data_IF_937310352708
#
_entry.id   IF_937310352708
#
_cell.length_a   1.000
_cell.length_b   1.000
_cell.length_c   1.000
_cell.angle_alpha   90.00
_cell.angle_beta   90.00
_cell.angle_gamma   90.00
#
_symmetry.space_group_name_H-M   'P 1'
#
loop_
_entity.id
_entity.type
_entity.pdbx_description
1 polymer ?
#
# COMPACT_ATOMS: atom_id res chain seq x y z
N UNK A 1 -11.77 -20.90 -20.59
CA UNK A 1 -11.60 -21.82 -18.99
C UNK A 1 -13.27 -22.29 -18.30
N UNK A 2 -14.47 -22.83 -18.64
CA UNK A 2 -15.60 -23.00 -18.41
C UNK A 2 -15.50 -23.85 -17.07
N UNK A 3 -15.85 -23.02 -16.03
CA UNK A 3 -16.50 -23.97 -14.73
C UNK A 3 -17.64 -24.44 -14.98
N UNK A 4 -17.18 -25.75 -14.17
CA UNK A 4 -18.08 -27.32 -14.44
C UNK A 4 -18.47 -26.96 -13.38
N UNK A 5 -20.37 -27.44 -13.17
CA UNK A 5 -20.60 -27.68 -11.57
C UNK A 5 -20.66 -29.05 -11.41
N UNK A 6 -19.77 -29.31 -10.16
CA UNK A 6 -20.61 -30.69 -9.08
C UNK A 6 -21.19 -30.88 -9.09
N UNK A 7 -22.13 -31.87 -9.09
CA UNK A 7 -23.26 -32.61 -9.18
C UNK A 7 -23.58 -33.14 -7.01
N UNK A 8 -24.24 -32.28 -6.53
CA UNK A 8 -24.70 -32.86 -5.17
C UNK A 8 -25.17 -34.48 -5.05
N UNK A 9 -24.15 -35.21 -4.87
CA UNK A 9 -24.61 -36.84 -4.97
C UNK A 9 -25.19 -36.68 -3.34
N UNK A 10 -26.81 -37.36 -3.61
CA UNK A 10 -27.43 -37.71 -2.36
C UNK A 10 -27.52 -39.19 -1.75
N UNK A 11 -26.84 -38.60 -0.67
CA UNK A 11 -26.56 -40.10 0.24
C UNK A 11 -28.14 -40.37 1.01
N UNK A 12 -29.05 -41.19 -0.26
CA UNK A 12 -30.25 -41.73 0.10
C UNK A 12 -29.73 -43.07 -1.44
N UNK A 13 -29.91 -44.52 -0.55
CA UNK A 13 -29.91 -45.22 -0.89
C UNK A 13 -28.45 -45.78 -0.95
N UNK A 14 -27.81 -46.41 0.29
CA UNK A 14 -26.67 -47.33 0.13
C UNK A 14 -27.23 -48.08 1.81
N UNK A 15 -28.25 -48.37 1.69
CA UNK A 15 -28.89 -49.26 3.11
C UNK A 15 -29.79 -50.66 2.78
N UNK A 16 -30.29 -51.13 1.25
CA UNK A 16 -30.59 -51.89 1.25
C UNK A 16 -30.02 -53.13 0.35
N UNK A 17 -28.97 -53.88 0.91
CA UNK A 17 -28.31 -54.88 0.27
C UNK A 17 -27.92 -55.81 1.35
N UNK A 18 -28.32 -56.51 2.53
CA UNK A 18 -27.67 -57.29 3.67
C UNK A 18 -28.72 -57.56 4.47
N UNK A 19 -29.48 -57.80 4.20
CA UNK A 19 -30.92 -58.72 5.42
C UNK A 19 -32.03 -59.64 4.64
N UNK A 20 -31.40 -60.95 4.40
CA UNK A 20 -32.17 -61.65 4.31
C UNK A 20 -31.20 -62.86 4.18
N UNK A 21 -30.89 -63.29 5.86
CA UNK A 21 -31.20 -64.51 5.79
C UNK A 21 -30.97 -64.08 7.54
N UNK A 22 -32.08 -64.79 8.14
CA UNK A 22 -32.54 -65.40 9.68
C UNK A 22 -33.75 -65.21 10.16
N UNK A 23 -34.63 -65.77 9.58
CA UNK A 23 -35.71 -66.15 10.88
C UNK A 23 -35.06 -66.80 11.81
N UNK A 24 -35.46 -65.96 12.93
CA UNK A 24 -35.45 -66.54 14.23
C UNK A 24 -35.76 -65.82 15.37
N UNK A 25 -36.58 -66.11 16.22
CA UNK A 25 -37.13 -65.20 17.67
C UNK A 25 -37.20 -63.93 17.72
N UNK A 26 -38.59 -64.14 17.55
CA UNK A 26 -39.63 -62.77 17.75
C UNK A 26 -39.54 -61.97 19.65
N UNK A 27 -38.65 -61.45 19.81
CA UNK A 27 -39.01 -60.55 21.41
C UNK A 27 -40.25 -60.75 21.92
N UNK A 28 -40.28 -60.82 23.46
CA UNK A 28 -41.17 -60.89 24.13
C UNK A 28 -41.55 -59.64 24.71
N UNK A 29 -42.85 -59.18 24.65
CA UNK A 29 -43.60 -58.09 24.47
C UNK A 29 -43.33 -56.80 25.62
N UNK A 30 -42.35 -57.68 26.30
CA UNK A 30 -41.94 -56.81 27.44
C UNK A 30 -40.43 -56.03 26.91
N UNK A 31 -39.51 -56.61 26.24
CA UNK A 31 -38.24 -56.46 25.91
C UNK A 31 -38.65 -55.32 24.91
N UNK A 32 -39.56 -55.36 23.34
CA UNK A 32 -39.54 -54.09 22.79
C UNK A 32 -40.04 -52.84 23.20
N UNK A 33 -40.88 -52.98 24.63
CA UNK A 33 -41.27 -51.85 25.25
C UNK A 33 -40.17 -51.39 25.94
N UNK A 34 -39.41 -52.18 26.76
CA UNK A 34 -38.01 -51.64 26.77
C UNK A 34 -37.11 -50.63 26.07
N UNK A 35 -37.13 -51.52 25.09
CA UNK A 35 -36.06 -50.68 23.93
C UNK A 35 -36.63 -49.37 23.19
N UNK A 36 -38.33 -49.87 22.90
CA UNK A 36 -38.62 -48.26 22.59
C UNK A 36 -38.72 -47.07 23.91
N UNK A 37 -38.99 -47.63 24.97
CA UNK A 37 -38.37 -46.31 25.64
C UNK A 37 -36.98 -46.34 26.17
N UNK A 38 -36.30 -46.70 26.29
CA UNK A 38 -35.08 -46.60 25.57
C UNK A 38 -34.84 -46.02 24.56
N UNK A 39 -35.02 -46.12 23.62
CA UNK A 39 -34.54 -45.22 21.86
C UNK A 39 -35.78 -43.93 22.70
N UNK A 40 -36.52 -43.56 22.84
CA UNK A 40 -37.69 -42.02 23.82
C UNK A 40 -36.15 -41.51 24.43
N UNK A 41 -36.13 -42.16 25.14
CA UNK A 41 -35.09 -41.37 26.48
C UNK A 41 -33.78 -41.03 25.95
N UNK A 42 -33.53 -42.02 24.73
CA UNK A 42 -31.94 -41.15 23.87
C UNK A 42 -32.28 -39.67 22.96
N UNK A 43 -33.42 -40.14 22.36
CA UNK A 43 -34.40 -39.12 21.12
C UNK A 43 -34.13 -37.77 21.87
N UNK A 44 -34.72 -37.98 23.51
CA UNK A 44 -35.55 -36.67 23.89
C UNK A 44 -34.40 -35.92 24.56
N UNK A 45 -33.56 -36.68 24.83
CA UNK A 45 -31.86 -35.70 25.34
C UNK A 45 -31.44 -35.06 23.69
N UNK A 46 -31.29 -35.74 22.82
CA UNK A 46 -30.82 -35.20 21.51
C UNK A 46 -31.69 -33.79 20.99
N UNK A 47 -32.82 -33.61 21.13
CA UNK A 47 -33.54 -32.68 20.70
C UNK A 47 -33.58 -31.16 21.65
N UNK A 48 -32.39 -31.54 22.69
CA UNK A 48 -32.83 -30.58 23.60
C UNK A 48 -31.30 -29.29 23.53
N UNK A 49 -30.80 -30.30 22.82
CA UNK A 49 -29.19 -29.89 23.24
C UNK A 49 -28.25 -29.36 21.96
N UNK A 50 -29.19 -29.39 20.60
CA UNK A 50 -28.64 -28.96 19.09
C UNK A 50 -29.53 -27.62 19.45
N UNK A 51 -29.93 -26.65 19.99
CA UNK A 51 -30.82 -25.22 20.18
C UNK A 51 -29.65 -24.53 21.13
N UNK A 52 -28.96 -24.89 22.10
CA UNK A 52 -27.77 -24.72 22.91
C UNK A 52 -26.49 -24.61 22.48
N UNK A 53 -25.80 -25.20 21.26
CA UNK A 53 -24.67 -25.13 20.84
C UNK A 53 -24.99 -23.97 19.10
N UNK A 54 -25.60 -23.57 18.85
CA UNK A 54 -26.04 -22.87 17.61
C UNK A 54 -26.13 -21.27 18.57
N UNK A 55 -26.56 -21.09 19.57
CA UNK A 55 -26.69 -19.52 20.25
C UNK A 55 -25.16 -19.17 20.67
N UNK A 56 -24.47 -20.48 20.34
CA UNK A 56 -22.86 -20.17 21.04
C UNK A 56 -21.71 -19.82 20.03
N UNK A 57 -22.41 -19.99 18.41
CA UNK A 57 -21.55 -20.34 17.34
C UNK A 57 -22.23 -18.19 16.49
N UNK A 58 -22.90 -17.42 17.31
CA UNK A 58 -22.96 -16.39 17.03
C UNK A 58 -21.56 -15.45 16.76
N UNK A 59 -21.11 -15.36 15.28
CA UNK A 59 -19.59 -15.52 15.34
C UNK A 59 -19.15 -13.80 16.22
N UNK A 60 -18.42 -13.52 16.14
CA UNK A 60 -17.69 -12.89 16.61
C UNK A 60 -17.19 -12.00 15.29
N UNK A 61 -17.84 -11.35 14.68
CA UNK A 61 -17.63 -10.90 14.01
C UNK A 61 -18.36 -9.16 14.25
N UNK A 62 -17.95 -8.93 15.34
CA UNK A 62 -16.73 -7.40 15.49
C UNK A 62 -16.45 -7.17 14.15
N UNK A 63 -17.23 -7.29 13.16
CA UNK A 63 -16.67 -5.96 11.91
C UNK A 63 -16.30 -5.08 12.58
N UNK A 64 -14.57 -4.64 13.11
CA UNK A 64 -13.87 -3.66 13.05
C UNK A 64 -13.80 -3.01 11.80
N UNK A 65 -14.95 -2.49 11.47
CA UNK A 65 -14.63 -1.23 10.57
C UNK A 65 -13.16 -0.58 11.14
N UNK A 66 -12.36 -1.00 10.67
CA UNK A 66 -11.00 0.22 10.17
C UNK A 66 -11.50 1.22 9.38
N UNK A 67 -12.14 2.28 10.06
CA UNK A 67 -12.45 3.19 9.05
C UNK A 67 -11.30 3.77 8.21
N UNK A 68 -11.55 4.30 7.22
CA UNK A 68 -10.33 3.91 6.03
C UNK A 68 -9.94 5.35 6.31
N UNK A 69 -8.46 5.69 6.70
CA UNK A 69 -8.53 7.47 6.70
C UNK A 69 -8.45 7.69 5.46
N UNK A 70 -7.28 7.26 4.60
CA UNK A 70 -7.00 7.67 3.14
C UNK A 70 -8.25 7.43 2.29
N UNK A 71 -8.86 8.83 1.97
CA UNK A 71 -9.90 9.14 1.10
C UNK A 71 -10.04 9.35 -0.36
N UNK A 72 -10.70 9.28 -1.22
CA UNK A 72 -10.36 9.85 -2.76
C UNK A 72 -9.98 11.40 -2.55
N UNK A 73 -10.07 11.48 -2.32
CA UNK A 73 -9.44 13.01 -1.99
C UNK A 73 -8.33 13.43 -1.53
N UNK A 74 -7.32 12.27 -0.96
CA UNK A 74 -6.58 12.58 -0.61
C UNK A 74 -5.43 11.86 -1.64
N UNK A 75 -6.43 10.91 -2.26
CA UNK A 75 -5.37 10.21 -3.42
C UNK A 75 -5.74 11.03 -4.59
N UNK A 76 -6.67 12.10 -5.21
CA UNK A 76 -6.58 12.55 -5.98
C UNK A 76 -5.88 14.11 -5.27
N UNK A 77 -5.68 14.50 -4.50
CA UNK A 77 -4.08 15.57 -4.17
C UNK A 77 -3.01 15.10 -4.29
N UNK A 78 -2.65 14.05 -3.66
CA UNK A 78 -1.19 13.19 -4.40
C UNK A 78 -1.06 12.72 -5.87
N UNK A 79 -1.61 12.52 -6.78
CA UNK A 79 -1.66 12.40 -8.07
C UNK A 79 -1.34 13.87 -8.71
N UNK A 80 -2.98 14.75 -8.42
CA UNK A 80 -2.40 16.20 -8.86
C UNK A 80 -1.27 16.49 -8.65
N UNK A 81 -0.75 16.47 -7.72
CA UNK A 81 0.71 17.16 -7.29
C UNK A 81 1.95 16.44 -7.63
N UNK A 82 1.78 15.38 -8.13
CA UNK A 82 2.72 14.14 -8.52
C UNK A 82 3.21 14.66 -10.21
N UNK A 83 2.01 14.28 -10.91
CA UNK A 83 1.93 14.56 -12.12
C UNK A 83 2.07 15.98 -12.49
N UNK A 84 1.66 17.07 -11.89
CA UNK A 84 1.98 18.69 -11.77
C UNK A 84 3.70 18.69 -11.65
N UNK A 85 4.16 18.78 -11.01
CA UNK A 85 5.60 18.45 -10.38
C UNK A 85 6.67 18.02 -11.44
N UNK A 86 5.91 16.41 -11.84
CA UNK A 86 6.68 15.79 -13.16
C UNK A 86 6.27 16.63 -14.59
N UNK A 87 5.07 17.69 -14.26
CA UNK A 87 5.22 18.17 -15.80
C UNK A 87 5.88 19.26 -15.60
N UNK A 88 6.19 20.21 -14.32
CA UNK A 88 6.78 21.29 -14.10
C UNK A 88 8.54 20.81 -14.50
N UNK A 89 9.13 19.64 -14.30
CA UNK A 89 10.13 18.55 -14.94
C UNK A 89 10.47 18.99 -15.96
N UNK A 90 9.39 18.08 -16.98
CA UNK A 90 9.53 18.27 -18.29
C UNK A 90 9.21 19.18 -18.80
N UNK A 91 8.68 20.58 -18.84
CA UNK A 91 9.37 21.80 -19.10
C UNK A 91 10.64 22.59 -18.65
N UNK A 92 11.08 22.24 -17.59
CA UNK A 92 12.17 23.15 -17.32
C UNK A 92 13.22 22.34 -17.58
N UNK A 93 13.20 20.82 -18.45
CA UNK A 93 14.31 20.53 -18.88
C UNK A 93 13.91 20.45 -20.53
N UNK A 94 13.19 20.93 -20.93
CA UNK A 94 13.12 20.83 -22.43
C UNK A 94 14.09 21.68 -22.85
N UNK A 95 14.43 20.59 -24.50
CA UNK A 95 15.29 21.67 -25.05
C UNK A 95 16.78 21.84 -24.55
N UNK A 96 17.06 21.38 -23.09
CA UNK A 96 18.58 21.87 -23.17
C UNK A 96 19.59 20.48 -23.20
N UNK A 97 20.33 21.72 -24.10
CA UNK A 97 21.51 21.14 -24.55
C UNK A 97 22.79 20.74 -23.79
N UNK A 98 23.81 20.03 -24.18
CA UNK A 98 24.41 19.35 -23.33
C UNK A 98 25.23 19.74 -22.49
N UNK A 99 25.76 20.87 -23.13
CA UNK A 99 26.86 21.82 -22.29
C UNK A 99 25.56 22.86 -21.02
N UNK A 100 23.76 22.89 -21.33
CA UNK A 100 23.33 23.65 -20.07
C UNK A 100 22.87 22.03 -19.29
N UNK A 101 22.85 20.95 -19.55
CA UNK A 101 22.74 19.79 -18.32
C UNK A 101 23.86 19.64 -17.55
N UNK A 102 24.87 20.23 -18.54
CA UNK A 102 25.83 19.68 -17.45
C UNK A 102 26.79 20.93 -17.03
N UNK A 103 26.18 22.71 -16.92
CA UNK A 103 26.66 23.14 -16.36
C UNK A 103 26.52 23.10 -14.91
N UNK A 104 28.04 23.52 -14.56
CA UNK A 104 28.01 23.98 -12.75
C UNK A 104 28.23 25.62 -12.84
N UNK A 105 27.76 26.13 -11.67
CA UNK A 105 28.19 27.66 -11.24
C UNK A 105 29.77 27.40 -10.88
N UNK A 106 30.43 26.18 -9.66
CA UNK A 106 31.51 26.30 -9.45
C UNK A 106 31.71 24.30 -9.23
N UNK A 107 33.02 24.26 -8.78
CA UNK A 107 32.93 22.80 -8.28
C UNK A 107 32.32 22.08 -6.92
N UNK A 108 31.43 22.81 -6.19
CA UNK A 108 30.72 22.66 -4.97
C UNK A 108 29.06 22.29 -5.27
N UNK A 109 28.63 23.13 -6.61
CA UNK A 109 27.39 22.99 -6.85
C UNK A 109 27.35 22.01 -7.89
N UNK A 110 26.12 21.90 -7.62
CA UNK A 110 25.30 20.75 -8.58
C UNK A 110 24.49 21.02 -9.86
N UNK A 111 25.06 20.42 -11.33
CA UNK A 111 24.47 20.94 -12.07
C UNK A 111 22.75 20.47 -12.26
N UNK A 112 22.15 20.91 -13.39
CA UNK A 112 20.72 20.56 -13.78
C UNK A 112 20.64 19.02 -13.61
N UNK A 113 21.76 18.48 -14.27
CA UNK A 113 21.36 16.81 -14.52
C UNK A 113 21.93 16.25 -13.44
N UNK A 114 22.81 16.45 -12.23
CA UNK A 114 23.07 15.94 -10.60
C UNK A 114 21.73 16.68 -10.46
N UNK A 115 21.11 17.42 -10.00
CA UNK A 115 20.07 17.85 -9.29
C UNK A 115 18.42 16.57 -9.58
N UNK A 116 18.76 16.40 -10.82
CA UNK A 116 17.85 15.48 -11.58
C UNK A 116 18.38 13.99 -11.09
N UNK A 117 19.03 13.31 -11.19
CA UNK A 117 20.15 12.36 -10.78
C UNK A 117 19.41 12.41 -8.93
N UNK A 118 19.45 13.01 -8.66
CA UNK A 118 19.74 13.12 -6.92
C UNK A 118 18.06 12.98 -6.96
N UNK A 119 17.11 13.78 -7.19
CA UNK A 119 16.03 13.23 -7.45
C UNK A 119 15.07 12.21 -7.67
N UNK A 120 15.39 11.24 -9.08
CA UNK A 120 15.73 9.98 -9.55
C UNK A 120 16.30 9.24 -8.11
N UNK A 121 17.02 9.43 -7.70
CA UNK A 121 17.55 8.61 -6.89
C UNK A 121 16.54 8.48 -5.55
N UNK A 122 15.49 10.16 -4.60
CA UNK A 122 14.74 9.41 -4.17
C UNK A 122 13.53 8.93 -4.68
N UNK A 123 13.18 9.13 -5.71
CA UNK A 123 12.23 8.29 -6.36
C UNK A 123 12.21 7.03 -5.94
N UNK A 124 13.45 6.21 -6.03
CA UNK A 124 13.86 4.89 -5.63
C UNK A 124 13.45 4.75 -4.35
N UNK A 125 14.05 6.03 -3.36
CA UNK A 125 14.25 5.47 -1.82
C UNK A 125 13.19 5.41 -1.36
N UNK A 126 11.96 6.86 -1.55
CA UNK A 126 10.83 7.12 -1.07
C UNK A 126 9.62 5.43 -1.27
N UNK A 127 10.09 5.05 -3.14
CA UNK A 127 9.15 4.02 -3.42
C UNK A 127 9.31 2.43 -2.14
N UNK A 128 11.01 2.85 -2.08
CA UNK A 128 11.38 1.44 -1.50
C UNK A 128 10.86 1.38 0.14
N UNK A 129 10.55 2.73 0.46
CA UNK A 129 10.78 3.35 2.28
C UNK A 129 9.32 2.89 1.94
N UNK A 130 8.09 3.07 1.02
CA UNK A 130 6.88 2.99 1.04
C UNK A 130 6.71 1.43 1.00
N UNK A 131 7.30 0.75 -0.12
CA UNK A 131 7.25 -0.54 -0.18
C UNK A 131 7.31 -1.63 0.79
N UNK A 132 8.27 -1.18 1.84
CA UNK A 132 8.42 -1.71 3.30
C UNK A 132 7.54 -1.27 4.21
N UNK A 133 7.18 -0.50 4.10
CA UNK A 133 6.10 -0.04 5.23
C UNK A 133 4.78 -0.44 5.13
N UNK A 134 4.10 -0.31 4.20
CA UNK A 134 3.09 -1.00 3.66
C UNK A 134 3.06 -3.02 3.54
N UNK A 135 3.97 -3.19 3.66
CA UNK A 135 4.43 -4.66 3.85
C UNK A 135 4.41 -5.34 5.61
N UNK A 136 3.65 -3.91 6.35
CA UNK A 136 3.83 -3.95 7.71
C UNK A 136 2.50 -4.07 8.41
N UNK A 137 1.63 -5.02 9.62
CA UNK A 137 0.59 -3.99 9.81
C UNK A 137 -0.09 -2.69 10.47
N UNK A 138 -1.15 -2.44 9.30
CA UNK A 138 -1.28 -0.70 9.96
C UNK A 138 -1.42 -0.34 11.04
N UNK A 139 -1.67 0.47 11.57
CA UNK A 139 -1.49 1.25 12.17
C UNK A 139 -2.13 2.94 12.89
N UNK A 140 -3.47 2.10 12.33
CA UNK A 140 -4.34 3.48 12.01
C UNK A 140 -4.50 4.66 13.40
N UNK A 141 -4.09 3.84 14.24
CA UNK A 141 -4.08 4.80 15.97
C UNK A 141 -3.29 6.13 15.85
N UNK A 142 -2.22 5.65 15.00
CA UNK A 142 -0.86 6.93 14.79
C UNK A 142 -1.41 8.05 14.33
N UNK A 143 -2.48 7.65 13.38
CA UNK A 143 -2.77 9.11 12.75
C UNK A 143 -2.85 10.00 13.20
N UNK A 144 -3.45 9.90 14.65
CA UNK A 144 -3.68 11.16 15.42
C UNK A 144 -1.84 11.93 16.09
N UNK A 145 -1.11 11.43 15.58
CA UNK A 145 0.20 12.32 15.65
C UNK A 145 1.01 12.33 14.33
N UNK A 146 0.48 12.33 13.28
CA UNK A 146 0.75 13.22 11.98
C UNK A 146 0.51 14.00 12.43
N UNK A 147 1.52 15.15 11.51
CA UNK A 147 1.75 16.30 11.22
C UNK A 147 0.80 16.43 9.79
N UNK A 148 0.14 17.56 9.94
CA UNK A 148 -0.54 18.27 8.78
C UNK A 148 0.50 18.26 7.56
N UNK A 149 -0.21 17.99 6.23
CA UNK A 149 0.26 18.20 5.18
C UNK A 149 1.24 19.74 4.94
N UNK A 150 0.50 20.16 5.81
CA UNK A 150 1.09 21.82 5.19
C UNK A 150 2.52 21.98 6.32
N UNK A 151 3.01 21.38 7.21
CA UNK A 151 4.11 21.38 8.01
C UNK A 151 5.17 20.71 6.81
N UNK A 152 5.13 19.79 6.77
CA UNK A 152 6.46 18.93 5.09
C UNK A 152 6.02 19.55 4.56
N UNK A 153 4.94 20.30 3.63
CA UNK A 153 5.37 21.50 2.52
C UNK A 153 6.16 22.48 3.04
N UNK A 154 5.91 23.34 4.45
CA UNK A 154 6.86 24.48 4.70
C UNK A 154 7.90 23.93 5.12
N UNK A 155 8.31 22.62 5.42
CA UNK A 155 9.98 22.29 5.58
C UNK A 155 10.34 22.11 4.25
N UNK A 156 9.74 21.47 2.93
CA UNK A 156 10.28 21.55 2.02
C UNK A 156 10.51 23.09 1.24
N UNK A 157 9.78 23.93 1.49
CA UNK A 157 9.66 25.57 0.99
C UNK A 157 10.87 25.89 1.99
N UNK A 158 11.65 25.93 2.98
CA UNK A 158 12.54 26.43 3.66
C UNK A 158 13.80 25.97 2.32
N UNK A 159 14.76 27.74 2.10
CA UNK A 159 15.57 28.11 1.61
C UNK A 159 16.80 27.19 1.98
N UNK A 160 16.68 27.26 3.32
CA UNK A 160 18.18 26.73 4.02
C UNK A 160 18.72 25.61 3.28
N UNK A 161 20.77 25.83 3.14
CA UNK A 161 21.29 24.72 2.52
C UNK A 161 20.51 23.24 3.79
N UNK A 162 20.62 22.43 2.43
CA UNK A 162 20.48 21.06 2.80
C UNK A 162 21.11 19.84 2.45
N UNK A 163 22.44 19.21 3.09
CA UNK A 163 23.11 18.14 2.15
C UNK A 163 22.09 16.69 2.68
N UNK A 164 22.52 16.56 1.17
CA UNK A 164 21.60 15.32 0.73
C UNK A 164 22.49 14.15 1.43
N UNK A 165 21.88 12.95 2.15
CA UNK A 165 22.19 11.86 2.58
C UNK A 165 23.03 11.30 1.35
N UNK A 166 24.51 10.47 1.89
CA UNK A 166 25.31 10.03 0.86
C UNK A 166 24.40 8.79 -0.04
N UNK A 167 23.48 8.33 0.31
CA UNK A 167 22.72 7.57 -1.01
C UNK A 167 21.84 8.20 -1.81
N UNK A 168 21.71 9.08 -1.63
CA UNK A 168 21.31 10.36 -2.51
C UNK A 168 21.96 11.55 -3.10
N UNK A 169 23.37 11.20 -2.82
CA UNK A 169 24.29 12.08 -3.23
C UNK A 169 24.51 11.96 -5.22
N UNK A 170 24.15 12.84 -5.68
CA UNK A 170 24.25 12.47 -6.74
C UNK A 170 26.12 12.41 -7.55
N UNK A 171 26.21 11.30 -8.19
CA UNK A 171 27.64 10.47 -8.84
C UNK A 171 27.80 11.84 -10.12
N UNK A 172 27.10 12.09 -10.91
CA UNK A 172 27.34 12.69 -12.28
C UNK A 172 27.58 11.82 -13.35
N UNK A 173 27.20 10.53 -13.24
CA UNK A 173 27.58 9.52 -13.98
C UNK A 173 26.66 9.94 -15.32
N UNK A 174 25.50 10.14 -15.79
CA UNK A 174 24.23 9.90 -16.37
C UNK A 174 24.39 11.51 -17.52
N UNK A 175 24.43 11.23 -18.15
CA UNK A 175 24.74 12.57 -19.16
C UNK A 175 23.48 12.64 -20.10
N UNK A 176 23.34 14.36 -19.86
CA UNK A 176 22.27 15.00 -20.55
C UNK A 176 20.67 14.31 -20.01
N UNK A 177 19.78 13.76 -20.90
CA UNK A 177 18.94 13.73 -20.75
C UNK A 177 18.44 12.34 -20.19
N UNK A 178 18.98 11.64 -19.90
CA UNK A 178 19.59 10.23 -19.15
C UNK A 178 19.35 9.99 -17.69
N UNK A 179 19.29 11.50 -17.41
CA UNK A 179 19.20 12.18 -16.45
C UNK A 179 17.60 12.61 -16.15
N UNK A 180 16.92 12.57 -17.23
CA UNK A 180 15.16 12.74 -16.99
C UNK A 180 14.79 11.53 -16.88
N UNK A 181 15.38 10.63 -17.99
CA UNK A 181 14.88 9.19 -18.54
C UNK A 181 14.80 8.35 -16.70
N UNK A 182 16.05 8.52 -15.90
CA UNK A 182 15.85 7.58 -14.67
C UNK A 182 14.92 8.83 -13.66
N UNK A 183 14.49 10.23 -13.84
CA UNK A 183 13.44 10.48 -12.48
C UNK A 183 12.25 9.80 -13.17
N UNK A 184 11.97 10.08 -14.31
CA UNK A 184 10.76 9.69 -15.13
C UNK A 184 9.73 8.38 -15.35
N UNK A 185 11.42 7.20 -14.98
CA UNK A 185 10.99 5.35 -14.88
C UNK A 185 10.52 5.58 -13.35
N UNK A 186 11.02 6.53 -12.57
CA UNK A 186 10.79 6.65 -10.95
C UNK A 186 9.23 6.88 -10.63
N UNK A 187 9.12 8.31 -11.39
CA UNK A 187 7.76 9.09 -10.49
C UNK A 187 7.19 8.79 -11.75
N UNK A 188 7.37 7.68 -12.77
CA UNK A 188 5.56 6.99 -13.63
C UNK A 188 4.94 6.25 -12.43
N UNK A 189 6.28 4.74 -11.81
CA UNK A 189 5.73 4.15 -11.24
C UNK A 189 4.72 4.40 -9.97
N UNK A 190 5.41 5.93 -9.27
CA UNK A 190 4.33 6.25 -7.93
C UNK A 190 3.97 6.54 -8.26
N UNK A 191 3.40 7.41 -9.23
CA UNK A 191 1.90 7.60 -9.47
C UNK A 191 0.91 6.67 -9.86
N UNK A 192 1.50 5.34 -10.43
CA UNK A 192 0.41 4.26 -11.37
C UNK A 192 0.51 3.67 -9.71
N UNK A 193 1.10 3.54 -8.59
CA UNK A 193 1.22 2.87 -7.48
C UNK A 193 -0.06 3.71 -6.84
N UNK A 194 0.03 5.50 -6.59
CA UNK A 194 -1.12 6.04 -5.74
C UNK A 194 -2.15 5.81 -6.39
N UNK A 195 -2.11 5.96 -7.57
CA UNK A 195 -3.60 5.72 -8.60
C UNK A 195 -4.09 4.54 -8.11
N UNK A 196 -3.15 2.94 -8.45
CA UNK A 196 -4.02 2.04 -8.26
C UNK A 196 -4.02 0.88 -6.79
N UNK A 197 -3.38 1.59 -5.72
CA UNK A 197 -3.21 1.07 -4.60
C UNK A 197 -4.23 0.69 -3.93
N UNK A 198 -4.78 -0.14 -2.88
CA UNK A 198 -5.71 -0.39 -2.30
C UNK A 198 -5.85 -0.03 -1.18
N UNK A 199 -4.07 -0.26 -0.64
CA UNK A 199 -3.70 0.09 0.88
C UNK A 199 -4.31 1.83 1.44
N UNK A 200 -4.42 1.55 2.73
CA UNK A 200 -4.64 3.36 3.22
C UNK A 200 -3.67 3.71 4.00
N UNK A 201 -3.22 5.04 3.07
CA UNK A 201 -1.90 5.05 2.79
C UNK A 201 -1.41 6.15 4.06
N UNK A 202 -2.89 6.48 4.85
CA UNK A 202 -2.81 7.13 6.37
C UNK A 202 -2.95 5.98 7.31
N UNK A 203 -2.61 4.51 7.21
CA UNK A 203 -2.80 3.60 8.31
C UNK A 203 -1.36 3.24 8.47
N UNK A 204 -0.40 3.25 7.79
CA UNK A 204 1.05 3.02 7.49
C UNK A 204 1.99 3.96 7.44
N UNK A 205 3.19 3.84 8.44
CA UNK A 205 3.86 4.79 9.27
C UNK A 205 5.19 4.71 8.62
N UNK A 206 6.20 5.75 8.35
CA UNK A 206 7.49 5.40 7.98
C UNK A 206 8.10 5.29 9.51
N UNK A 207 9.22 4.87 9.23
CA UNK A 207 10.23 4.21 10.07
C UNK A 207 11.57 5.02 10.29
N UNK A 208 11.99 6.09 11.40
CA UNK A 208 12.84 7.09 11.23
C UNK A 208 13.65 7.13 12.79
N UNK A 209 15.14 6.85 12.70
CA UNK A 209 15.15 6.93 13.93
C UNK A 209 15.33 8.26 14.66
N UNK A 210 14.76 8.30 16.47
CA UNK A 210 14.48 9.36 16.92
C UNK A 210 13.95 10.36 16.98
N UNK A 211 12.47 10.25 15.32
CA UNK A 211 11.25 10.61 15.52
C UNK A 211 10.53 9.78 14.99
N UNK A 212 10.61 8.87 15.87
CA UNK A 212 9.57 7.49 15.41
C UNK A 212 8.14 7.15 15.23
N UNK A 213 8.01 7.37 13.60
CA UNK A 213 6.23 6.59 13.10
C UNK A 213 5.63 8.01 12.96
N UNK A 214 6.35 9.25 12.90
CA UNK A 214 5.40 10.32 12.61
C UNK A 214 4.74 11.10 10.98
N UNK A 215 4.92 10.12 10.01
CA UNK A 215 4.77 10.17 8.88
C UNK A 215 4.26 9.16 8.14
N UNK A 216 3.19 9.60 7.73
CA UNK A 216 2.54 8.13 6.91
C UNK A 216 2.94 8.48 5.87
N UNK A 217 2.78 7.28 4.94
CA UNK A 217 2.93 6.80 3.69
C UNK A 217 2.22 7.92 2.62
N UNK A 218 0.78 8.41 3.46
CA UNK A 218 0.32 9.56 2.36
C UNK A 218 1.71 10.85 2.50
N UNK A 219 1.24 11.12 3.89
CA UNK A 219 2.45 12.09 4.06
C UNK A 219 4.13 12.17 3.55
N UNK A 220 4.46 11.28 3.27
CA UNK A 220 5.49 10.30 2.88
C UNK A 220 5.73 10.90 0.86
N UNK A 221 4.57 10.54 0.93
CA UNK A 221 4.30 11.01 -1.07
C UNK A 221 3.80 12.68 -0.90
N UNK A 222 3.55 13.16 -0.01
CA UNK A 222 3.30 14.97 0.31
C UNK A 222 4.87 15.41 0.28
N UNK A 223 5.92 14.57 1.32
CA UNK A 223 7.10 15.29 1.44
C UNK A 223 7.88 15.22 -0.22
N UNK A 224 7.50 14.06 -0.96
CA UNK A 224 7.66 13.62 -2.04
C UNK A 224 7.62 15.06 -3.29
N UNK A 225 6.71 15.26 -3.86
CA UNK A 225 6.18 15.97 -4.94
C UNK A 225 6.64 17.59 -3.78
N UNK A 226 6.82 17.36 -2.74
CA UNK A 226 7.28 18.63 -2.17
C UNK A 226 9.08 19.13 -2.48
N UNK A 227 9.79 17.89 -2.21
CA UNK A 227 10.89 18.01 -2.39
C UNK A 227 11.02 18.08 -4.41
N UNK A 228 10.52 17.67 -4.93
CA UNK A 228 10.35 17.97 -6.23
C UNK A 228 10.71 19.25 -6.42
N UNK A 229 9.55 20.41 -5.74
CA UNK A 229 9.67 21.86 -5.94
C UNK A 229 10.24 22.79 -5.01
N UNK A 230 11.09 21.84 -4.68
CA UNK A 230 12.63 22.88 -3.65
C UNK A 230 13.81 22.82 -4.52
N UNK A 231 13.75 21.28 -5.91
CA UNK A 231 14.53 21.55 -6.47
C UNK A 231 14.57 21.88 -7.90
N UNK A 232 12.70 22.15 -8.00
CA UNK A 232 12.64 22.96 -9.33
C UNK A 232 12.91 24.07 -8.90
N UNK A 233 12.79 25.04 -8.10
CA UNK A 233 13.51 26.20 -7.45
C UNK A 233 15.05 26.27 -7.80
N UNK A 234 15.51 25.09 -7.18
CA UNK A 234 17.16 25.26 -7.59
C UNK A 234 17.48 24.83 -8.79
N UNK A 235 16.79 24.27 -10.26
CA UNK A 235 17.04 24.58 -11.69
C UNK A 235 16.90 25.68 -12.25
N UNK A 236 15.40 26.43 -11.73
CA UNK A 236 15.60 27.71 -12.03
C UNK A 236 16.70 28.54 -11.78
N UNK A 237 17.16 28.88 -10.84
CA UNK A 237 18.14 29.04 -10.06
C UNK A 237 19.76 29.17 -10.71
N UNK A 238 19.55 27.89 -11.26
CA UNK A 238 20.88 27.48 -12.34
C UNK A 238 20.81 28.27 -13.11
N UNK A 239 19.74 28.10 -13.92
CA UNK A 239 18.83 29.08 -15.76
C UNK A 239 19.33 30.22 -15.33
N UNK A 240 19.42 30.65 -14.25
CA UNK A 240 19.59 32.21 -13.98
C UNK A 240 20.74 32.83 -13.74
N UNK A 241 21.75 31.54 -14.09
CA UNK A 241 22.95 32.20 -13.87
C UNK A 241 23.76 32.48 -14.82
N UNK A 242 24.49 34.06 -14.41
CA UNK A 242 24.85 34.62 -15.76
C UNK A 242 25.63 33.94 -16.69
N UNK A 243 26.16 32.82 -16.39
CA UNK A 243 27.38 32.10 -17.01
C UNK A 243 26.54 30.68 -17.80
N UNK A 244 24.90 30.72 -17.29
CA UNK A 244 24.43 29.43 -18.11
C UNK A 244 24.30 29.52 -19.67
N UNK A 245 24.84 28.59 -20.07
CA UNK A 245 24.85 28.52 -21.60
C UNK A 245 23.63 28.95 -22.27
N UNK A 246 24.06 29.68 -23.18
CA UNK A 246 22.53 29.82 -24.02
C UNK A 246 22.19 29.33 -25.20
N UNK A 247 21.27 29.33 -25.38
CA UNK A 247 20.45 28.49 -26.97
C UNK A 247 21.42 28.93 -27.93
#
# INVERSE_FOLDING_TARGET
MKLIPIPLISVVTLLFCRLQTETKNIPDEQETTKQMNDWMRATQAFICSIPLLISLIVPQLSYCQSTRLWTQTDRQYLINNLERTKAEILKETKQLSVQQWSFKQDSTKWSIGQVLEHLGLYERIFAQEADIMLSTQPEPQLDRLSKPDSSYLAWMNDPSPHKAEWNAEPLGLMKGADNLTFFLFGRNRIIDFVRNTTYDLKSHFTFRWGEERRRSIHALMVVHFGHTDRHLRQIRRIKEQPDFPKQ
#
